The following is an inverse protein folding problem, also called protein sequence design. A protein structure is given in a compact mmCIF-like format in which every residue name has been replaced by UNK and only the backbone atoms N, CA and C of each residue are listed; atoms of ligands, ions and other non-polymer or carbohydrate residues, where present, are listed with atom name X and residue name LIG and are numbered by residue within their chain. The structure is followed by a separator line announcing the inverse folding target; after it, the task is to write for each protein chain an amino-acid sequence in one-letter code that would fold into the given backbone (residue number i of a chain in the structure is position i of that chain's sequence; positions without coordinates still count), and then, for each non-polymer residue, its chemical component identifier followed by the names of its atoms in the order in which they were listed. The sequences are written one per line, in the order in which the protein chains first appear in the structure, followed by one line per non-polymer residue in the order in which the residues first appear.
data_IF_099378448003
#
_entry.id   IF_099378448003
#
_cell.length_a   1.000
_cell.length_b   1.000
_cell.length_c   1.000
_cell.angle_alpha   90.00
_cell.angle_beta   90.00
_cell.angle_gamma   90.00
#
_symmetry.space_group_name_H-M   'P 1'
#
loop_
_entity.id
_entity.type
_entity.pdbx_description
1 polymer ?
#
# COMPACT_ATOMS: atom_id res chain seq x y z
N UNK A 1 -54.09 10.09 1.32
CA UNK A 1 -53.40 9.67 2.63
C UNK A 1 -51.82 9.58 2.22
N UNK A 2 -51.38 11.41 2.80
CA UNK A 2 -49.54 11.45 2.57
C UNK A 2 -49.21 10.82 4.00
N UNK A 3 -48.57 9.52 3.65
CA UNK A 3 -47.32 9.04 4.86
C UNK A 3 -46.04 9.73 4.65
N UNK A 4 -45.92 10.82 5.29
CA UNK A 4 -44.73 11.90 5.43
C UNK A 4 -44.01 10.68 6.64
N UNK A 5 -43.82 10.11 6.36
CA UNK A 5 -42.34 9.13 7.30
C UNK A 5 -41.57 10.43 7.08
N UNK A 6 -40.52 10.33 8.19
CA UNK A 6 -39.83 11.45 7.90
C UNK A 6 -38.42 10.84 7.82
N UNK A 7 -38.23 10.88 6.11
CA UNK A 7 -37.21 9.85 5.50
C UNK A 7 -36.12 10.33 6.08
N UNK A 8 -35.45 9.44 7.04
CA UNK A 8 -33.97 9.99 7.68
C UNK A 8 -33.05 10.22 6.65
N UNK A 9 -32.56 11.82 6.58
CA UNK A 9 -31.82 12.15 6.08
C UNK A 9 -29.97 11.73 6.18
N UNK A 10 -29.55 11.33 4.67
CA UNK A 10 -28.09 10.47 4.67
C UNK A 10 -27.20 11.93 4.00
N UNK A 11 -26.54 12.77 4.26
CA UNK A 11 -25.14 13.02 4.13
C UNK A 11 -24.13 12.31 3.68
N UNK A 12 -23.86 12.55 2.14
CA UNK A 12 -23.24 11.88 1.56
C UNK A 12 -22.30 12.68 0.83
N UNK A 13 -20.45 12.50 0.39
CA UNK A 13 -19.70 12.83 -0.18
C UNK A 13 -19.70 11.99 -1.53
N UNK A 14 -19.79 12.61 -2.51
CA UNK A 14 -19.19 12.55 -3.52
C UNK A 14 -18.02 12.64 -4.32
N UNK A 15 -17.13 12.03 -4.99
CA UNK A 15 -15.89 12.52 -5.51
C UNK A 15 -15.55 12.09 -6.80
N UNK A 16 -15.98 13.04 -7.70
CA UNK A 16 -15.68 13.01 -9.18
C UNK A 16 -14.11 13.33 -9.88
N UNK A 17 -13.77 12.68 -10.82
CA UNK A 17 -12.43 13.17 -11.44
C UNK A 17 -12.14 14.93 -11.05
N UNK A 18 -12.94 15.57 -11.64
CA UNK A 18 -12.87 16.73 -11.63
C UNK A 18 -13.38 17.98 -10.18
N UNK A 19 -14.55 17.31 -9.10
CA UNK A 19 -15.13 17.75 -8.37
C UNK A 19 -15.97 17.34 -7.15
N UNK A 20 -15.88 17.92 -6.11
CA UNK A 20 -16.20 16.86 -4.66
C UNK A 20 -17.81 17.55 -4.81
N UNK A 21 -18.42 16.64 -4.53
CA UNK A 21 -20.18 17.09 -4.21
C UNK A 21 -20.35 16.60 -3.04
N UNK A 22 -21.31 17.81 -1.87
CA UNK A 22 -21.81 16.87 -0.83
C UNK A 22 -23.57 17.46 -0.98
N UNK A 23 -24.27 16.23 -1.30
CA UNK A 23 -25.36 15.80 -0.65
C UNK A 23 -25.79 15.65 0.53
N UNK A 24 -27.48 15.94 0.72
CA UNK A 24 -28.14 15.36 1.72
C UNK A 24 -28.92 14.60 1.29
N UNK A 25 -29.31 13.54 0.97
CA UNK A 25 -30.20 12.97 0.54
C UNK A 25 -31.40 11.71 1.73
N UNK A 26 -32.12 11.51 1.12
CA UNK A 26 -33.43 10.84 1.83
C UNK A 26 -32.51 9.34 1.81
N UNK A 27 -32.76 8.23 3.13
CA UNK A 27 -32.05 7.28 2.94
C UNK A 27 -32.63 6.10 2.11
N UNK A 28 -33.62 6.14 1.80
CA UNK A 28 -35.12 5.64 1.33
C UNK A 28 -34.52 5.79 -0.29
N UNK A 29 -34.33 6.77 -0.94
CA UNK A 29 -33.68 6.93 -2.30
C UNK A 29 -32.93 5.80 -2.90
N UNK A 30 -33.30 5.46 -4.29
CA UNK A 30 -32.05 4.12 -4.76
C UNK A 30 -30.88 5.30 -5.64
N UNK A 31 -29.92 4.11 -5.51
CA UNK A 31 -28.71 4.91 -6.34
C UNK A 31 -29.09 5.70 -7.45
N UNK A 32 -30.01 4.99 -8.42
CA UNK A 32 -30.50 4.67 -10.03
C UNK A 32 -30.47 6.28 -9.52
N UNK A 33 -31.62 7.00 -8.98
CA UNK A 33 -32.25 8.33 -9.00
C UNK A 33 -31.26 9.26 -8.51
N UNK A 34 -30.28 9.14 -7.73
CA UNK A 34 -29.25 9.52 -7.46
C UNK A 34 -28.40 10.05 -8.71
N UNK A 35 -27.70 8.96 -9.69
CA UNK A 35 -26.32 8.83 -10.35
C UNK A 35 -27.09 10.39 -11.63
N UNK A 36 -27.95 10.36 -12.02
CA UNK A 36 -28.46 11.46 -12.83
C UNK A 36 -27.84 12.72 -12.39
N UNK A 37 -28.24 13.21 -10.58
CA UNK A 37 -28.38 14.57 -10.54
C UNK A 37 -26.90 14.79 -10.02
N UNK A 38 -26.05 13.71 -9.41
CA UNK A 38 -24.58 13.80 -9.48
C UNK A 38 -24.11 14.05 -10.86
N UNK A 39 -24.04 13.54 -11.82
CA UNK A 39 -23.69 13.42 -13.12
C UNK A 39 -23.72 14.97 -13.36
N UNK A 40 -25.01 15.58 -13.20
CA UNK A 40 -25.43 16.81 -14.03
C UNK A 40 -24.37 17.31 -13.12
N UNK A 41 -24.08 17.23 -11.90
CA UNK A 41 -22.84 18.57 -11.18
C UNK A 41 -21.78 18.48 -10.93
N UNK A 42 -20.84 17.36 -11.45
CA UNK A 42 -20.43 16.84 -11.48
C UNK A 42 -19.04 16.59 -12.72
N UNK A 43 -19.91 16.55 -13.68
CA UNK A 43 -19.29 15.88 -15.08
C UNK A 43 -19.26 17.36 -16.13
N UNK A 44 -18.46 18.27 -16.05
CA UNK A 44 -19.16 18.66 -17.29
C UNK A 44 -18.83 17.51 -19.46
N UNK A 45 -19.94 18.46 -20.22
CA UNK A 45 -19.84 17.91 -21.33
C UNK A 45 -20.57 16.07 -20.84
N UNK A 46 -21.18 15.59 -20.45
CA UNK A 46 -21.36 14.41 -20.36
C UNK A 46 -22.24 13.50 -21.31
N UNK A 47 -23.01 13.84 -22.37
CA UNK A 47 -22.92 13.69 -23.70
C UNK A 47 -21.71 13.04 -24.50
N UNK A 48 -20.58 13.64 -24.30
CA UNK A 48 -19.41 12.95 -25.39
C UNK A 48 -18.45 12.01 -24.62
N UNK A 49 -18.59 12.11 -23.48
CA UNK A 49 -17.93 11.19 -22.55
C UNK A 49 -18.86 9.90 -22.24
N UNK A 50 -20.15 9.72 -22.01
CA UNK A 50 -20.39 8.53 -21.66
C UNK A 50 -20.35 7.54 -22.43
N UNK A 51 -20.91 7.35 -24.07
CA UNK A 51 -20.39 6.26 -24.63
C UNK A 51 -19.34 5.82 -24.79
N UNK A 52 -17.89 5.88 -24.69
CA UNK A 52 -16.75 5.46 -24.04
C UNK A 52 -16.41 4.87 -23.67
N UNK A 53 -17.30 5.32 -22.12
CA UNK A 53 -16.63 4.20 -20.66
C UNK A 53 -17.49 3.42 -20.54
N UNK A 54 -18.91 3.17 -21.04
CA UNK A 54 -19.74 2.08 -20.75
C UNK A 54 -20.60 2.65 -19.67
N UNK A 55 -20.75 3.79 -19.29
CA UNK A 55 -21.31 4.74 -18.48
C UNK A 55 -20.51 5.03 -17.16
N UNK A 56 -21.49 5.80 -16.02
CA UNK A 56 -20.83 6.11 -14.87
C UNK A 56 -21.24 4.69 -13.78
N UNK A 57 -20.48 5.01 -12.47
CA UNK A 57 -20.86 4.06 -11.20
C UNK A 57 -20.82 4.69 -10.27
N UNK A 58 -21.05 4.65 -9.10
CA UNK A 58 -20.40 4.99 -7.83
C UNK A 58 -20.12 4.27 -7.05
N UNK A 59 -19.05 4.10 -6.33
CA UNK A 59 -18.75 3.28 -5.19
C UNK A 59 -18.11 3.68 -4.37
N UNK A 60 -17.59 2.97 -3.23
CA UNK A 60 -16.79 3.36 -2.07
C UNK A 60 -15.68 2.46 -2.30
N UNK A 61 -14.58 3.28 -1.33
CA UNK A 61 -13.30 3.24 -1.67
C UNK A 61 -12.45 2.14 -1.58
N UNK A 62 -11.99 0.96 -2.75
CA UNK A 62 -11.91 -0.46 -2.93
C UNK A 62 -12.96 -0.80 -2.81
N UNK A 63 -14.15 -0.81 -2.67
CA UNK A 63 -15.39 -1.64 -2.89
C UNK A 63 -15.76 -1.67 -4.63
N UNK A 64 -16.62 -2.99 -4.58
CA UNK A 64 -17.47 -2.84 -5.91
C UNK A 64 -18.59 -1.94 -6.45
N UNK A 65 -19.05 -1.63 -7.29
CA UNK A 65 -19.90 -0.61 -8.00
C UNK A 65 -21.47 -0.66 -6.91
N UNK A 66 -21.84 0.05 -6.22
CA UNK A 66 -23.16 0.18 -5.86
C UNK A 66 -24.04 -0.82 -6.60
N UNK A 67 -25.13 -0.96 -5.88
CA UNK A 67 -26.65 -1.58 -7.16
C UNK A 67 -27.12 -0.33 -7.07
N UNK A 68 -27.39 -0.03 -8.00
CA UNK A 68 -28.25 1.22 -8.74
C UNK A 68 -30.03 0.88 -8.38
N UNK A 69 -30.53 -0.30 -7.93
CA UNK A 69 -31.58 -0.72 -7.47
C UNK A 69 -32.04 -0.60 -6.13
N UNK A 70 -30.52 -0.35 -5.57
CA UNK A 70 -30.45 -0.63 -3.88
C UNK A 70 -30.73 0.77 -3.23
N UNK A 71 -31.01 1.09 -2.12
CA UNK A 71 -31.55 2.07 -1.84
C UNK A 71 -30.20 2.40 -0.79
N UNK A 72 -29.99 3.85 -0.15
CA UNK A 72 -29.00 3.96 0.54
C UNK A 72 -29.16 3.20 2.09
N UNK A 73 -29.81 2.91 2.70
CA UNK A 73 -30.11 2.25 3.77
C UNK A 73 -29.82 0.58 3.45
N UNK A 74 -30.12 0.21 2.21
CA UNK A 74 -29.96 -1.44 2.14
C UNK A 74 -28.53 -1.33 1.89
N UNK A 75 -28.11 -0.74 1.27
CA UNK A 75 -26.50 -0.61 0.66
C UNK A 75 -25.82 -0.04 2.12
N UNK A 76 -26.64 -0.07 3.11
CA UNK A 76 -25.58 0.26 4.50
C UNK A 76 -24.61 1.92 4.33
N UNK A 77 -25.09 2.28 3.55
CA UNK A 77 -24.58 4.19 3.73
C UNK A 77 -24.94 4.56 4.36
N UNK A 78 -24.14 5.62 5.31
CA UNK A 78 -24.16 6.19 6.66
C UNK A 78 -23.84 7.78 6.12
N UNK A 79 -24.71 8.39 7.31
CA UNK A 79 -23.73 9.77 7.70
C UNK A 79 -22.66 9.91 7.09
N UNK A 80 -21.94 10.81 6.22
CA UNK A 80 -20.38 10.96 6.21
C UNK A 80 -19.89 9.86 5.19
N UNK A 81 -21.08 8.88 4.60
CA UNK A 81 -19.69 7.92 3.71
C UNK A 81 -19.65 8.81 2.70
N UNK A 82 -18.03 8.63 2.12
CA UNK A 82 -17.80 9.15 0.73
C UNK A 82 -17.57 8.31 -0.23
N UNK A 83 -18.21 8.66 -1.35
CA UNK A 83 -18.79 7.62 -3.04
C UNK A 83 -17.51 8.19 -3.60
N UNK A 84 -17.39 7.19 -4.72
CA UNK A 84 -16.33 7.83 -5.93
C UNK A 84 -17.25 7.50 -6.81
N UNK A 85 -17.47 8.67 -7.97
CA UNK A 85 -17.74 8.62 -8.77
C UNK A 85 -17.00 8.21 -10.30
N UNK A 86 -17.24 7.24 -10.93
CA UNK A 86 -15.91 6.39 -12.03
C UNK A 86 -16.54 6.15 -13.13
N UNK A 87 -15.92 5.80 -14.03
CA UNK A 87 -16.83 5.23 -15.54
C UNK A 87 -16.66 4.00 -15.27
N UNK A 88 -17.52 3.39 -15.88
CA UNK A 88 -18.27 1.83 -15.62
C UNK A 88 -16.68 1.43 -15.98
N UNK A 89 -15.63 1.42 -16.73
CA UNK A 89 -14.78 0.30 -17.26
C UNK A 89 -13.55 0.85 -16.36
N UNK A 90 -13.49 2.15 -15.39
CA UNK A 90 -12.56 2.35 -14.31
C UNK A 90 -12.91 2.01 -13.47
N UNK A 91 -13.85 1.02 -12.70
CA UNK A 91 -14.98 0.47 -11.64
C UNK A 91 -12.83 -0.28 -10.81
N UNK A 92 -13.62 0.64 -9.69
CA UNK A 92 -12.16 0.04 -8.51
C UNK A 92 -12.35 -1.51 -8.52
N UNK A 93 -11.70 -2.51 -8.84
CA UNK A 93 -11.49 -4.06 -8.05
C UNK A 93 -11.64 -3.82 -6.28
N UNK A 94 -12.29 -4.87 -6.01
CA UNK A 94 -12.33 -5.00 -4.63
C UNK A 94 -11.25 -5.40 -3.83
N UNK A 95 -10.80 -4.45 -3.32
CA UNK A 95 -9.51 -4.39 -2.78
C UNK A 95 -8.94 -5.46 -1.80
N UNK A 96 -8.43 -6.43 -2.61
CA UNK A 96 -7.90 -8.31 -1.96
C UNK A 96 -6.68 -8.22 -1.03
N UNK A 97 -6.25 -7.39 0.00
CA UNK A 97 -5.62 -7.65 0.34
C UNK A 97 -4.43 -9.50 0.95
N UNK A 98 -4.37 -10.22 -0.15
CA UNK A 98 -3.66 -11.16 -0.07
C UNK A 98 -2.62 -11.59 0.66
N UNK A 99 -2.24 -10.37 1.29
CA UNK A 99 -1.04 -11.40 2.51
C UNK A 99 -0.96 -9.89 3.05
N UNK A 100 -1.50 -9.43 4.22
CA UNK A 100 -0.67 -8.91 5.22
C UNK A 100 0.81 -8.71 5.62
N UNK A 101 1.02 -9.65 5.76
CA UNK A 101 2.04 -9.79 6.59
C UNK A 101 3.18 -9.32 5.58
N UNK A 102 3.17 -9.15 3.97
CA UNK A 102 3.30 -8.55 3.17
C UNK A 102 3.92 -7.63 3.42
N UNK A 103 2.64 -6.57 3.88
CA UNK A 103 2.50 -5.19 4.13
C UNK A 103 2.76 -4.48 5.74
N UNK A 104 2.80 -5.48 6.12
CA UNK A 104 3.49 -5.27 7.42
C UNK A 104 5.33 -5.03 7.07
N UNK A 105 5.91 -6.37 6.67
CA UNK A 105 6.85 -6.23 6.74
C UNK A 105 7.76 -5.18 5.68
N UNK A 106 6.89 -4.29 5.09
CA UNK A 106 6.96 -3.34 4.07
C UNK A 106 7.21 -1.83 4.77
N UNK A 107 5.78 -1.62 5.65
CA UNK A 107 5.90 -0.58 6.72
C UNK A 107 6.84 -0.53 7.66
N UNK A 108 7.81 -1.84 8.22
CA UNK A 108 8.10 -2.13 9.13
C UNK A 108 9.86 -1.50 9.05
N UNK A 109 10.02 -1.99 7.51
CA UNK A 109 11.10 -2.06 6.73
C UNK A 109 11.71 -0.05 7.04
N UNK A 110 10.59 0.57 6.55
CA UNK A 110 10.91 1.90 6.37
C UNK A 110 10.92 2.40 7.66
N UNK A 111 10.52 1.67 8.78
CA UNK A 111 10.37 2.77 9.93
C UNK A 111 11.62 2.14 10.85
N UNK A 112 12.07 0.85 10.84
CA UNK A 112 13.12 0.58 11.93
C UNK A 112 14.38 1.01 11.23
N UNK A 113 15.37 1.86 11.39
CA UNK A 113 16.70 1.88 11.09
C UNK A 113 17.56 0.48 11.16
N UNK A 114 16.79 -0.32 10.61
CA UNK A 114 17.50 -1.80 10.91
C UNK A 114 18.67 -1.91 9.75
N UNK A 115 19.56 -2.77 10.21
CA UNK A 115 20.46 -3.82 9.18
C UNK A 115 20.40 -3.31 7.78
N UNK A 116 21.09 -2.55 6.82
CA UNK A 116 20.92 -2.59 5.77
C UNK A 116 22.03 -3.14 4.78
N UNK A 117 21.88 -3.35 3.24
CA UNK A 117 22.53 -3.97 2.45
C UNK A 117 23.92 -3.00 2.55
N UNK A 118 23.83 -2.01 2.81
CA UNK A 118 25.34 -0.86 2.83
C UNK A 118 25.87 -1.23 4.46
N UNK A 119 25.28 -1.20 5.46
CA UNK A 119 26.05 -1.51 6.50
C UNK A 119 26.29 -2.84 7.31
N UNK A 120 26.30 -3.95 6.07
CA UNK A 120 26.24 -5.11 6.16
C UNK A 120 27.43 -5.25 5.56
N UNK A 121 28.05 -4.24 4.61
CA UNK A 121 28.97 -4.08 3.42
C UNK A 121 30.33 -3.45 4.55
N UNK A 122 29.79 -2.93 4.79
CA UNK A 122 30.90 -1.84 5.93
C UNK A 122 31.41 -2.98 6.62
N UNK A 123 30.32 -3.22 7.22
CA UNK A 123 30.38 -4.32 8.41
C UNK A 123 31.55 -5.64 8.22
N UNK A 124 31.72 -6.36 6.87
CA UNK A 124 31.92 -7.33 5.79
C UNK A 124 33.58 -6.87 5.50
N UNK A 125 33.69 -5.81 5.16
CA UNK A 125 34.87 -4.96 4.96
C UNK A 125 35.77 -4.84 6.08
N UNK A 126 34.90 -4.30 7.03
CA UNK A 126 35.82 -4.21 8.46
C UNK A 126 36.47 -4.99 8.93
N UNK A 127 35.76 -6.24 9.02
CA UNK A 127 35.82 -7.57 9.61
C UNK A 127 37.65 -7.93 9.07
N UNK A 128 36.60 -7.86 7.38
CA UNK A 128 38.24 -8.23 6.45
C UNK A 128 39.68 -7.95 6.95
N UNK A 129 39.51 -6.72 6.85
CA UNK A 129 40.72 -5.95 7.11
C UNK A 129 41.18 -5.85 8.46
N UNK A 130 40.15 -5.99 9.60
CA UNK A 130 40.46 -6.58 10.66
C UNK A 130 41.57 -8.41 10.96
N UNK A 131 40.89 -8.98 10.19
CA UNK A 131 41.59 -10.28 10.02
C UNK A 131 42.77 -10.13 9.36
N UNK A 132 42.96 -9.35 8.38
CA UNK A 132 43.75 -9.58 7.31
C UNK A 132 45.15 -9.20 8.65
N UNK A 133 44.56 -7.80 9.16
CA UNK A 133 45.93 -7.05 10.30
C UNK A 133 46.32 -7.77 11.08
N UNK A 134 45.04 -8.59 11.63
CA UNK A 134 46.02 -10.02 12.80
C UNK A 134 46.33 -11.00 12.31
N UNK A 135 46.53 -11.45 11.12
CA UNK A 135 47.13 -12.36 10.42
C UNK A 135 48.92 -11.80 9.74
N UNK A 136 48.66 -10.59 9.62
CA UNK A 136 49.96 -10.19 9.11
C UNK A 136 50.75 -9.71 10.77
N UNK A 137 50.49 -9.25 11.75
CA UNK A 137 50.84 -9.17 12.88
C UNK A 137 51.25 -10.30 13.90
N UNK A 138 50.53 -11.34 13.63
CA UNK A 138 50.70 -12.81 14.00
C UNK A 138 52.47 -13.29 13.22
N UNK A 139 52.47 -13.00 11.71
CA UNK A 139 53.01 -13.40 11.52
C UNK A 139 54.21 -12.77 11.27
N UNK A 140 54.44 -11.40 11.83
CA UNK A 140 55.34 -10.24 12.07
C UNK A 140 56.32 -10.22 13.36
N UNK A 141 55.87 -11.06 14.26
CA UNK A 141 56.19 -11.30 15.49
C UNK A 141 57.06 -12.31 15.48
N UNK A 142 58.47 -11.70 16.17
CA UNK A 142 59.42 -12.93 16.38
C UNK A 142 59.37 -13.89 17.43
N UNK A 143 59.96 -14.76 17.39
CA UNK A 143 59.96 -15.61 18.42
C UNK A 143 59.05 -16.58 18.59
N UNK A 144 57.70 -16.73 18.42
CA UNK A 144 56.76 -17.32 18.83
C UNK A 144 56.61 -18.82 17.70
N UNK A 145 56.09 -19.98 18.64
CA UNK A 145 55.66 -21.02 18.14
C UNK A 145 54.88 -22.05 16.74
N UNK A 146 55.47 -22.23 15.82
CA UNK A 146 54.42 -22.41 14.82
C UNK A 146 53.21 -23.01 15.02
N UNK A 147 52.91 -23.74 15.80
CA UNK A 147 51.17 -24.09 15.64
C UNK A 147 50.13 -22.30 16.04
N UNK A 148 50.07 -21.87 16.52
CA UNK A 148 49.54 -20.29 17.09
C UNK A 148 49.49 -19.80 15.69
N UNK A 149 50.53 -19.23 14.95
CA UNK A 149 50.86 -19.19 13.14
C UNK A 149 49.78 -19.23 12.30
N UNK A 150 50.18 -21.03 12.30
CA UNK A 150 49.39 -21.47 11.75
C UNK A 150 47.68 -21.72 11.80
N UNK A 151 47.15 -21.82 13.49
CA UNK A 151 46.29 -21.39 13.40
C UNK A 151 45.07 -20.22 12.68
N UNK A 152 46.23 -19.49 13.21
CA UNK A 152 45.39 -18.09 13.09
C UNK A 152 45.38 -17.80 12.05
N UNK A 153 46.22 -18.22 10.74
CA UNK A 153 46.45 -18.17 9.28
C UNK A 153 45.21 -19.35 8.77
N UNK A 154 45.03 -20.14 9.09
CA UNK A 154 43.82 -21.15 9.05
C UNK A 154 42.56 -20.49 9.52
N UNK A 155 42.65 -20.26 10.74
CA UNK A 155 41.09 -19.65 10.87
C UNK A 155 40.73 -17.81 10.04
N UNK A 156 41.78 -17.21 9.53
CA UNK A 156 42.03 -15.92 8.61
C UNK A 156 41.33 -16.30 7.88
N UNK A 157 41.96 -17.14 7.03
CA UNK A 157 41.49 -17.95 5.61
C UNK A 157 39.78 -18.21 5.63
N UNK A 158 39.55 -18.91 6.68
CA UNK A 158 38.15 -19.88 6.75
C UNK A 158 37.00 -18.52 6.91
N UNK A 159 37.57 -17.60 7.60
CA UNK A 159 36.86 -16.23 7.95
C UNK A 159 36.66 -15.62 6.53
N UNK A 160 37.69 -15.51 5.87
CA UNK A 160 37.66 -14.84 4.26
C UNK A 160 36.65 -15.82 3.21
N UNK A 161 36.65 -17.17 3.25
CA UNK A 161 37.03 -18.06 2.84
C UNK A 161 34.47 -17.81 2.67
N UNK A 162 34.36 -17.68 3.95
CA UNK A 162 32.92 -18.14 4.45
C UNK A 162 32.56 -16.43 3.94
N UNK A 163 33.01 -15.28 4.09
CA UNK A 163 32.93 -13.98 3.72
C UNK A 163 32.39 -13.89 2.44
N UNK A 164 33.01 -14.25 1.54
CA UNK A 164 33.33 -14.55 0.06
C UNK A 164 32.64 -15.32 -0.56
N UNK A 165 32.07 -16.62 0.53
CA UNK A 165 30.71 -16.81 -0.44
C UNK A 165 29.64 -16.91 -0.12
N UNK A 166 29.47 -15.62 0.97
CA UNK A 166 28.23 -15.24 1.14
C UNK A 166 27.49 -13.73 0.31
N UNK A 167 28.33 -13.47 -0.92
CA UNK A 167 28.05 -12.33 -1.57
C UNK A 167 27.31 -12.80 -2.84
#
# INVERSE_FOLDING_TARGET
MTDSSVASLCRLTVRAPAKTLDLAVPADVPVADLLPTVLRYSVDDLEENGLDHGGWVLQRLGGLPLDDEGTLETLDLKDGDVLYLRPYNDALPEVRLDDLVAGIADVTRDRLHGWTPATSRVLLRAFLVAAVLTGLGALAWPGGPLLPRTVTAVVAGLLLLAGGGSA
#
